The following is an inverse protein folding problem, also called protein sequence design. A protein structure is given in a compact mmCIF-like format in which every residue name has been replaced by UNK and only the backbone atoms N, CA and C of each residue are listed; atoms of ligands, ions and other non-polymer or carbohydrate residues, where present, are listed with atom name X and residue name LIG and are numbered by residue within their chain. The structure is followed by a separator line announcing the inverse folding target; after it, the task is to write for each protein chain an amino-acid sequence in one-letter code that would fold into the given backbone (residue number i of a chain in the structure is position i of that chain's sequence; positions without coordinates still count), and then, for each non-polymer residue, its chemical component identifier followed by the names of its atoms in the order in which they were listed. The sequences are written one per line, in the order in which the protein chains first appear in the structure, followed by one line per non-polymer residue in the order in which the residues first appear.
data_IF_096419473908
#
_entry.id   IF_096419473908
#
_cell.length_a   1.000
_cell.length_b   1.000
_cell.length_c   1.000
_cell.angle_alpha   90.00
_cell.angle_beta   90.00
_cell.angle_gamma   90.00
#
_symmetry.space_group_name_H-M   'P 1'
#
loop_
_entity.id
_entity.type
_entity.pdbx_description
1 polymer ?
#
# COMPACT_ATOMS: atom_id res chain seq x y z
N UNK A 1 -4.66 -1.90 11.24
CA UNK A 1 -4.21 -1.85 9.71
C UNK A 1 -2.62 -3.20 9.75
N UNK A 2 -2.77 -3.42 8.70
CA UNK A 2 -1.54 -4.32 8.34
C UNK A 2 -1.12 -3.97 7.33
N UNK A 3 0.10 -3.29 7.18
CA UNK A 3 0.81 -3.50 5.90
C UNK A 3 2.22 -4.17 5.56
N UNK A 4 2.29 -5.34 4.37
CA UNK A 4 3.31 -6.35 4.41
C UNK A 4 3.28 -5.80 2.70
N UNK A 5 4.90 -6.02 2.75
CA UNK A 5 5.69 -5.74 1.48
C UNK A 5 7.12 -6.60 1.69
N UNK A 6 7.87 -6.73 0.67
CA UNK A 6 9.16 -7.09 0.26
C UNK A 6 10.09 -6.85 1.48
N UNK A 7 11.16 -7.67 2.16
CA UNK A 7 12.37 -7.13 2.39
C UNK A 7 12.89 -6.61 1.59
N UNK A 8 13.19 -6.40 0.78
CA UNK A 8 14.38 -5.87 -0.76
C UNK A 8 13.31 -5.55 -1.71
N UNK A 9 13.16 -4.03 -2.07
CA UNK A 9 12.29 -3.50 -3.53
C UNK A 9 13.15 -3.51 -4.44
N UNK A 10 13.36 -3.84 -5.29
CA UNK A 10 14.14 -3.52 -6.85
C UNK A 10 13.76 -2.72 -7.54
N UNK A 11 14.89 -2.25 -8.13
CA UNK A 11 14.23 -0.61 -9.27
C UNK A 11 14.17 -1.25 -10.16
N UNK A 12 12.91 -0.80 -11.18
CA UNK A 12 12.44 -1.33 -12.04
C UNK A 12 11.55 -2.91 -12.49
N UNK A 13 11.81 -3.89 -11.12
CA UNK A 13 10.40 -4.75 -10.99
C UNK A 13 9.26 -4.13 -9.99
N UNK A 14 8.05 -5.01 -10.64
CA UNK A 14 7.13 -4.19 -9.82
C UNK A 14 6.94 -5.23 -8.73
N UNK A 15 7.18 -4.28 -7.84
CA UNK A 15 6.94 -5.41 -6.04
C UNK A 15 5.47 -5.70 -5.20
N UNK A 16 5.25 -6.77 -5.27
CA UNK A 16 3.58 -6.49 -4.54
C UNK A 16 3.82 -6.05 -2.74
N UNK A 17 2.74 -5.34 -2.90
CA UNK A 17 2.69 -5.07 -1.58
C UNK A 17 1.29 -5.47 -0.83
N UNK A 18 0.58 -6.04 0.05
CA UNK A 18 -0.49 -6.74 0.64
C UNK A 18 -1.07 -5.37 1.96
N UNK A 19 -1.79 -5.00 2.22
CA UNK A 19 -2.65 -3.75 2.74
C UNK A 19 -3.83 -4.56 3.60
N UNK A 20 -4.11 -4.38 4.84
CA UNK A 20 -5.08 -4.58 5.21
C UNK A 20 -5.85 -4.05 6.37
N UNK A 21 -6.92 -3.59 6.54
CA UNK A 21 -7.59 -3.18 7.58
C UNK A 21 -8.53 -3.99 8.48
N UNK A 22 -7.77 -5.06 9.50
CA UNK A 22 -8.64 -6.17 10.37
C UNK A 22 -9.72 -5.14 11.25
N UNK A 23 -10.51 -5.59 12.04
CA UNK A 23 -11.63 -5.45 12.79
C UNK A 23 -12.10 -4.11 12.48
N UNK A 24 -12.48 -3.53 10.88
CA UNK A 24 -12.67 -2.40 10.72
C UNK A 24 -14.08 -2.45 10.16
N UNK A 25 -14.63 -1.33 11.06
CA UNK A 25 -16.63 -1.93 10.66
C UNK A 25 -17.11 -0.29 10.25
N UNK A 26 -16.27 0.72 9.49
CA UNK A 26 -16.93 1.64 8.98
C UNK A 26 -16.92 1.77 7.21
N UNK A 27 -17.18 2.67 6.73
CA UNK A 27 -17.13 2.76 5.19
C UNK A 27 -15.79 2.35 4.67
N UNK A 28 -15.97 2.62 3.15
CA UNK A 28 -14.97 2.56 2.43
C UNK A 28 -13.62 3.22 2.50
N UNK A 29 -12.20 2.91 2.58
CA UNK A 29 -10.84 3.00 3.06
C UNK A 29 -10.33 3.69 2.38
N UNK A 30 -10.18 4.41 1.75
CA UNK A 30 -8.83 5.39 0.99
C UNK A 30 -7.65 5.26 1.52
N UNK A 31 -6.65 4.42 0.95
CA UNK A 31 -5.42 4.05 1.10
C UNK A 31 -4.37 4.21 0.03
N UNK A 32 -3.47 5.66 0.52
CA UNK A 32 -2.79 5.49 -0.57
C UNK A 32 -1.13 5.66 0.16
N UNK A 33 -0.59 4.35 -0.68
CA UNK A 33 0.51 3.51 -0.61
C UNK A 33 2.03 4.29 -1.34
N UNK A 34 2.91 4.90 -0.89
CA UNK A 34 3.95 5.91 -1.24
C UNK A 34 5.48 5.38 -0.87
N UNK A 35 6.63 5.13 -1.98
CA UNK A 35 7.64 5.06 -1.50
C UNK A 35 8.47 6.24 -1.42
N UNK A 36 9.11 6.80 -0.42
CA UNK A 36 9.77 8.39 -0.29
C UNK A 36 11.10 7.82 -0.09
N UNK A 37 12.13 9.02 -1.01
CA UNK A 37 13.53 9.47 -0.82
C UNK A 37 13.84 9.00 0.81
N UNK A 38 14.30 7.91 1.14
CA UNK A 38 15.34 8.70 2.89
C UNK A 38 16.46 8.95 2.62
N UNK A 39 16.93 9.45 3.67
CA UNK A 39 16.41 9.85 5.09
C UNK A 39 15.24 10.95 4.95
N UNK A 40 14.64 11.98 3.94
CA UNK A 40 14.59 13.30 4.18
C UNK A 40 13.23 13.16 4.13
N UNK A 41 12.47 12.33 3.14
CA UNK A 41 11.76 11.89 2.86
C UNK A 41 10.74 13.24 2.16
N UNK A 42 11.13 13.96 1.54
CA UNK A 42 10.51 15.13 0.84
C UNK A 42 10.55 14.99 -0.91
N UNK A 43 10.88 13.79 -1.13
CA UNK A 43 10.38 13.53 -2.40
C UNK A 43 10.13 12.11 -2.45
N UNK A 44 8.47 12.26 -3.16
CA UNK A 44 8.16 11.12 -3.51
C UNK A 44 8.62 10.43 -4.73
N UNK A 45 8.90 8.48 -5.40
CA UNK A 45 9.20 7.92 -5.83
C UNK A 45 8.06 7.31 -6.80
N UNK A 46 7.45 6.73 -5.75
CA UNK A 46 6.36 6.22 -6.50
C UNK A 46 5.09 6.29 -5.63
N UNK A 47 3.75 6.14 -6.13
CA UNK A 47 2.43 6.37 -5.06
C UNK A 47 1.49 6.02 -5.63
N UNK A 48 0.44 5.01 -4.97
CA UNK A 48 -0.71 4.27 -5.43
C UNK A 48 -1.93 4.43 -5.13
N UNK A 49 -2.93 4.93 -5.18
CA UNK A 49 -4.14 4.95 -4.04
C UNK A 49 -4.82 3.31 -4.62
N UNK A 50 -5.56 2.97 -3.44
CA UNK A 50 -6.21 1.95 -3.50
C UNK A 50 -7.54 1.75 -2.07
N UNK A 51 -9.04 1.17 -2.71
CA UNK A 51 -10.06 1.65 -1.85
C UNK A 51 -10.28 0.23 -1.06
N UNK A 52 -9.96 0.23 0.05
CA UNK A 52 -10.44 -0.91 0.67
C UNK A 52 -12.26 -0.77 1.13
N UNK A 53 -12.74 -1.54 1.02
CA UNK A 53 -14.61 -1.75 0.83
C UNK A 53 -14.78 -3.24 1.38
N UNK A 54 -16.19 -3.03 1.98
CA UNK A 54 -16.70 -4.83 2.72
C UNK A 54 -16.43 -5.46 1.77
N UNK A 55 -16.46 -5.48 0.29
CA UNK A 55 -16.34 -6.48 -0.82
C UNK A 55 -15.17 -7.07 -1.04
N UNK A 56 -13.93 -6.43 -0.81
CA UNK A 56 -12.88 -6.78 -0.19
C UNK A 56 -12.38 -7.19 0.85
N UNK A 57 -12.97 -7.47 1.92
CA UNK A 57 -12.65 -7.97 3.31
C UNK A 57 -11.68 -6.62 4.01
N UNK A 58 -12.41 -5.53 3.37
CA UNK A 58 -10.86 -4.33 3.75
C UNK A 58 -9.78 -4.98 3.40
N UNK A 59 -9.35 -5.78 2.70
CA UNK A 59 -8.16 -6.29 2.30
C UNK A 59 -7.32 -5.81 0.65
N UNK A 60 -6.23 -5.66 0.51
CA UNK A 60 -5.97 -6.01 -1.08
C UNK A 60 -4.41 -6.57 -1.46
N UNK A 61 -3.94 -6.97 -2.09
CA UNK A 61 -2.75 -7.08 -2.68
C UNK A 61 -2.69 -6.55 -4.39
N UNK A 62 -1.84 -5.39 -3.92
CA UNK A 62 -1.49 -4.83 -5.05
C UNK A 62 0.18 -4.57 -5.66
N UNK A 63 0.64 -4.54 -6.50
CA UNK A 63 1.57 -3.99 -7.76
C UNK A 63 2.31 -2.67 -7.49
N UNK A 64 3.40 -2.54 -7.09
CA UNK A 64 4.27 -1.27 -6.79
C UNK A 64 4.88 -0.70 -8.15
N UNK A 65 4.68 -0.28 -9.06
CA UNK A 65 5.62 0.19 -10.24
C UNK A 65 5.23 1.27 -10.87
#
# INVERSE_FOLDING_TARGET
FVLSAPNLLRVGSSENVFVEARDYSGGDLNVMISVKRFPKKDREILSKSVTLTADNYFQILTDMK
#
